data_IF_614795176498
#
_entry.id   IF_614795176498
#
_cell.length_a   1.000
_cell.length_b   1.000
_cell.length_c   1.000
_cell.angle_alpha   90.00
_cell.angle_beta   90.00
_cell.angle_gamma   90.00
#
_symmetry.space_group_name_H-M   'P 1'
#
loop_
_entity.id
_entity.type
_entity.pdbx_description
1 polymer ?
#
# COMPACT_ATOMS: atom_id res chain seq x y z
N UNK A 1 25.92 3.44 2.33
CA UNK A 1 26.26 2.02 2.25
C UNK A 1 25.85 1.95 0.82
N UNK A 2 26.79 0.75 0.20
CA UNK A 2 26.58 0.83 -1.52
C UNK A 2 24.96 0.13 -1.28
N UNK A 3 24.16 0.98 -2.14
CA UNK A 3 22.98 0.78 -2.80
C UNK A 3 23.09 -1.25 -3.35
N UNK A 4 22.01 -2.16 -2.30
CA UNK A 4 22.05 -3.43 -2.55
C UNK A 4 22.10 -3.54 -4.03
N UNK A 5 22.32 -4.50 -5.18
CA UNK A 5 22.08 -4.88 -6.05
C UNK A 5 20.85 -5.82 -6.33
N UNK A 6 19.57 -5.14 -6.32
CA UNK A 6 18.07 -5.77 -5.96
C UNK A 6 17.75 -6.48 -7.52
N UNK A 7 18.87 -6.56 -8.57
CA UNK A 7 18.13 -7.11 -9.81
C UNK A 7 17.27 -8.34 -9.75
N UNK A 8 18.33 -9.26 -9.31
CA UNK A 8 17.72 -10.54 -8.91
C UNK A 8 16.57 -10.61 -8.47
N UNK A 9 15.86 -9.67 -7.28
CA UNK A 9 14.99 -10.08 -6.59
C UNK A 9 13.62 -9.43 -7.71
N UNK A 10 13.89 -8.01 -8.77
CA UNK A 10 13.15 -7.05 -9.14
C UNK A 10 12.65 -8.20 -10.60
N UNK A 11 13.73 -8.80 -10.92
CA UNK A 11 13.30 -10.12 -12.07
C UNK A 11 12.39 -11.02 -11.10
N UNK A 12 12.33 -11.05 -10.25
CA UNK A 12 11.32 -12.60 -10.18
C UNK A 12 10.32 -12.10 -9.46
N UNK A 13 10.21 -10.93 -8.76
CA UNK A 13 8.91 -9.64 -8.75
C UNK A 13 8.05 -9.70 -10.28
N UNK A 14 9.01 -8.95 -10.89
CA UNK A 14 8.15 -8.77 -12.33
C UNK A 14 7.71 -10.75 -12.99
N UNK A 15 8.27 -11.60 -12.91
CA UNK A 15 7.86 -12.66 -13.05
C UNK A 15 6.79 -13.16 -12.47
N UNK A 16 6.32 -13.11 -11.43
CA UNK A 16 5.44 -13.34 -9.70
C UNK A 16 4.27 -12.48 -10.35
N UNK A 17 4.89 -10.74 -10.76
CA UNK A 17 3.52 -10.06 -11.38
C UNK A 17 2.84 -10.81 -12.69
N UNK A 18 3.78 -10.85 -13.57
CA UNK A 18 3.19 -11.56 -14.66
C UNK A 18 2.33 -12.41 -14.36
N UNK A 19 2.71 -13.51 -13.48
CA UNK A 19 1.46 -14.48 -13.19
C UNK A 19 0.14 -13.90 -12.91
N UNK A 20 0.80 -13.38 -11.43
CA UNK A 20 -0.67 -13.09 -10.96
C UNK A 20 -1.54 -12.06 -11.60
N UNK A 21 -0.94 -11.05 -12.74
CA UNK A 21 -1.75 -10.28 -13.87
C UNK A 21 -2.61 -11.16 -14.67
N UNK A 22 -1.98 -12.16 -15.24
CA UNK A 22 -2.51 -13.56 -16.10
C UNK A 22 -3.56 -14.08 -15.52
N UNK A 23 -3.67 -14.46 -14.19
CA UNK A 23 -4.48 -15.43 -13.20
C UNK A 23 -6.19 -14.08 -13.06
N UNK A 24 -5.57 -13.34 -13.09
CA UNK A 24 -6.67 -11.65 -12.54
C UNK A 24 -7.04 -11.60 -14.28
N UNK A 25 -6.95 -11.64 -15.70
CA UNK A 25 -7.27 -10.67 -16.21
C UNK A 25 -7.51 -11.83 -16.82
N UNK A 26 -7.18 -13.31 -17.02
CA UNK A 26 -7.81 -14.25 -17.81
C UNK A 26 -8.61 -14.87 -17.31
N UNK A 27 -8.71 -14.98 -15.94
CA UNK A 27 -9.37 -16.31 -15.09
C UNK A 27 -10.37 -15.89 -14.25
N UNK A 28 -10.04 -14.34 -13.66
CA UNK A 28 -10.86 -14.09 -12.31
C UNK A 28 -11.93 -12.87 -12.48
N UNK A 29 -11.27 -11.78 -14.02
CA UNK A 29 -12.35 -10.73 -14.49
C UNK A 29 -12.48 -11.61 -15.36
N UNK A 30 -14.00 -11.06 -15.59
CA UNK A 30 -14.84 -11.20 -16.82
C UNK A 30 -14.26 -10.25 -18.29
N UNK A 31 -14.61 -10.80 -19.30
CA UNK A 31 -13.86 -10.27 -20.27
C UNK A 31 -14.47 -9.60 -21.11
N UNK A 32 -16.30 -9.67 -21.51
CA UNK A 32 -17.19 -8.90 -22.15
C UNK A 32 -18.57 -9.61 -21.65
N UNK A 33 -19.67 -8.98 -21.89
CA UNK A 33 -20.96 -9.12 -21.60
C UNK A 33 -21.77 -8.61 -23.02
N UNK A 34 -22.91 -9.23 -23.07
CA UNK A 34 -24.24 -8.63 -24.23
C UNK A 34 -24.50 -7.40 -23.88
N UNK A 35 -24.65 -7.29 -22.61
CA UNK A 35 -25.25 -5.95 -22.31
C UNK A 35 -24.39 -5.08 -22.15
N UNK A 36 -24.39 -3.59 -22.66
CA UNK A 36 -23.34 -2.72 -23.08
C UNK A 36 -23.44 -2.01 -21.92
N UNK A 37 -24.22 -1.58 -20.47
CA UNK A 37 -23.93 -1.35 -19.17
C UNK A 37 -23.26 -2.39 -18.43
N UNK A 38 -23.08 -3.90 -18.91
CA UNK A 38 -22.73 -4.88 -17.90
C UNK A 38 -20.82 -4.80 -18.90
N UNK A 39 -20.81 -4.96 -19.94
CA UNK A 39 -19.57 -4.50 -20.53
C UNK A 39 -18.75 -3.63 -20.69
N UNK A 40 -19.44 -2.35 -19.86
CA UNK A 40 -18.86 -0.94 -19.68
C UNK A 40 -18.26 -1.45 -18.24
N UNK A 41 -18.64 -2.17 -17.30
CA UNK A 41 -18.70 -2.30 -15.61
C UNK A 41 -17.16 -3.57 -16.23
N UNK A 42 -17.72 -4.13 -17.08
CA UNK A 42 -15.87 -5.16 -17.14
C UNK A 42 -14.51 -5.08 -17.45
N UNK A 43 -14.90 -3.76 -18.72
CA UNK A 43 -13.76 -2.87 -18.94
C UNK A 43 -13.63 -2.04 -17.87
N UNK A 44 -14.52 -1.48 -16.95
CA UNK A 44 -13.87 -0.54 -15.76
C UNK A 44 -12.99 -1.44 -14.97
N UNK A 45 -13.71 -2.76 -14.14
CA UNK A 45 -13.15 -2.91 -13.45
C UNK A 45 -11.28 -4.11 -13.94
N UNK A 46 -11.10 -4.22 -15.33
CA UNK A 46 -9.87 -4.01 -15.97
C UNK A 46 -9.01 -2.81 -16.11
N UNK A 47 -9.56 -1.87 -15.88
CA UNK A 47 -8.69 -0.81 -16.00
C UNK A 47 -7.16 -0.55 -15.39
N UNK A 48 -7.57 -0.76 -13.94
CA UNK A 48 -6.14 -0.45 -12.93
C UNK A 48 -5.58 -1.73 -12.98
N UNK A 49 -5.93 -2.85 -12.89
CA UNK A 49 -5.17 -4.38 -13.08
C UNK A 49 -4.22 -3.99 -13.83
N UNK A 50 -4.69 -3.35 -15.48
CA UNK A 50 -3.90 -3.56 -17.02
C UNK A 50 -2.85 -2.16 -16.78
N UNK A 51 -2.87 -1.07 -15.83
CA UNK A 51 -1.76 -0.42 -15.67
C UNK A 51 -0.47 -0.81 -14.95
N UNK A 52 0.57 -0.74 -15.43
CA UNK A 52 1.90 -0.81 -14.99
C UNK A 52 1.80 -0.49 -13.23
N UNK A 53 2.61 -1.80 -12.58
CA UNK A 53 2.41 -1.77 -10.94
C UNK A 53 3.68 -2.76 -10.99
N UNK A 54 4.24 -2.24 -9.50
CA UNK A 54 5.38 -3.28 -9.21
C UNK A 54 4.96 -4.75 -8.57
N UNK A 55 3.61 -5.08 -8.08
CA UNK A 55 3.31 -6.08 -7.95
C UNK A 55 3.92 -6.66 -6.50
N UNK A 56 4.35 -5.90 -5.39
CA UNK A 56 5.27 -5.68 -4.30
C UNK A 56 4.21 -6.80 -3.22
N UNK A 57 3.21 -6.59 -3.20
CA UNK A 57 1.94 -7.40 -2.47
C UNK A 57 1.76 -8.35 -2.80
N UNK A 58 1.99 -9.14 -3.83
CA UNK A 58 1.74 -10.56 -4.17
C UNK A 58 3.22 -11.26 -4.01
N UNK A 59 4.11 -10.41 -4.19
CA UNK A 59 5.52 -11.09 -4.66
C UNK A 59 5.85 -11.37 -2.82
N UNK A 60 5.47 -10.40 -2.13
CA UNK A 60 5.78 -10.76 -0.64
C UNK A 60 4.79 -11.90 0.10
N UNK A 61 3.73 -12.04 -0.73
CA UNK A 61 2.67 -13.03 -0.14
C UNK A 61 3.51 -14.40 -0.49
N UNK A 62 3.80 -14.34 -1.84
CA UNK A 62 4.57 -15.60 -2.61
C UNK A 62 6.14 -16.14 -1.55
N UNK A 63 6.62 -15.01 -1.53
CA UNK A 63 8.30 -14.83 -0.83
C UNK A 63 7.88 -15.63 0.47
N UNK A 64 6.78 -15.20 1.43
CA UNK A 64 6.57 -15.64 2.65
C UNK A 64 6.22 -16.65 2.63
N UNK A 65 5.50 -17.53 1.82
CA UNK A 65 5.21 -18.33 0.97
C UNK A 65 6.17 -19.56 1.36
N UNK A 66 6.80 -19.29 0.35
CA UNK A 66 8.20 -20.09 0.00
C UNK A 66 9.14 -20.19 1.36
N UNK A 67 9.40 -18.95 2.36
CA UNK A 67 10.65 -19.08 3.35
C UNK A 67 9.52 -19.88 4.18
N UNK A 68 8.43 -20.35 4.30
CA UNK A 68 7.85 -21.03 5.28
C UNK A 68 7.27 -22.42 4.86
N UNK A 69 8.13 -23.01 3.27
CA UNK A 69 8.69 -24.73 3.11
C UNK A 69 6.81 -24.73 1.69
N UNK A 70 6.12 -23.38 2.02
CA UNK A 70 5.37 -23.87 0.37
C UNK A 70 5.27 -23.63 -0.95
N UNK A 71 4.71 -23.71 -1.90
CA UNK A 71 4.78 -23.83 -2.94
C UNK A 71 4.67 -22.21 -3.64
N UNK A 72 4.97 -21.35 -5.11
CA UNK A 72 4.27 -21.02 -5.47
C UNK A 72 2.99 -20.98 -5.80
N UNK A 73 2.83 -21.86 -6.76
CA UNK A 73 1.67 -22.27 -7.50
C UNK A 73 0.36 -22.25 -6.40
N UNK A 74 0.74 -22.92 -5.10
CA UNK A 74 -0.43 -22.76 -4.00
C UNK A 74 -0.75 -21.58 -3.81
N UNK A 75 0.40 -20.64 -3.98
CA UNK A 75 -0.25 -19.00 -3.09
C UNK A 75 -0.51 -18.19 -3.85
N UNK A 76 -0.88 -18.79 -5.34
CA UNK A 76 -0.98 -17.46 -6.64
C UNK A 76 -2.28 -16.72 -6.85
N UNK A 77 -3.27 -17.87 -6.18
CA UNK A 77 -5.05 -17.36 -6.05
C UNK A 77 -5.00 -16.28 -4.89
N UNK A 78 -4.13 -16.53 -3.78
CA UNK A 78 -4.31 -15.84 -2.49
C UNK A 78 -3.84 -14.83 -3.09
N UNK A 79 -2.36 -14.69 -3.86
CA UNK A 79 -1.66 -13.58 -4.08
C UNK A 79 -2.38 -12.65 -5.37
N UNK A 80 -3.50 -13.04 -6.30
CA UNK A 80 -4.16 -12.78 -6.82
C UNK A 80 -5.18 -12.06 -6.04
N UNK A 81 -5.91 -12.56 -5.36
CA UNK A 81 -6.94 -11.94 -4.49
C UNK A 81 -6.33 -10.75 -3.96
N UNK A 82 -4.78 -10.44 -3.01
CA UNK A 82 -4.55 -9.19 -2.78
C UNK A 82 -4.51 -8.27 -3.80
N UNK A 83 -4.25 -8.32 -4.61
CA UNK A 83 -3.84 -7.33 -6.02
C UNK A 83 -5.20 -6.74 -6.30
N UNK A 84 -6.32 -7.71 -6.32
CA UNK A 84 -7.68 -7.60 -6.57
C UNK A 84 -8.24 -6.49 -5.49
N UNK A 85 -7.75 -7.10 -4.17
CA UNK A 85 -8.31 -5.89 -3.27
C UNK A 85 -7.62 -4.47 -3.22
N UNK A 86 -6.22 -4.49 -4.01
CA UNK A 86 -5.10 -3.43 -3.77
C UNK A 86 -6.17 -2.14 -4.76
N UNK A 87 -6.57 -2.94 -5.94
CA UNK A 87 -7.40 -2.43 -7.17
C UNK A 87 -8.69 -1.65 -6.71
N UNK A 88 -9.37 -2.70 -5.69
CA UNK A 88 -10.75 -2.15 -5.36
C UNK A 88 -10.56 -0.91 -4.53
N UNK A 89 -9.76 -0.73 -3.47
CA UNK A 89 -8.95 0.10 -2.28
C UNK A 89 -8.35 1.54 -2.87
N UNK A 90 -7.69 1.17 -4.38
CA UNK A 90 -6.82 2.46 -4.79
C UNK A 90 -8.14 3.47 -5.56
N UNK A 91 -9.10 2.69 -5.95
CA UNK A 91 -10.56 3.23 -6.80
C UNK A 91 -11.23 3.63 -5.77
N UNK A 92 -11.62 3.39 -4.40
CA UNK A 92 -12.50 4.41 -3.51
C UNK A 92 -11.17 5.61 -2.98
N UNK A 93 -9.55 5.75 -3.18
CA UNK A 93 -8.94 6.03 -2.28
C UNK A 93 -8.80 7.02 -2.96
N UNK A 94 -8.78 6.88 -4.56
CA UNK A 94 -8.79 8.02 -5.74
C UNK A 94 -9.92 8.62 -5.47
N UNK A 95 -11.21 8.07 -5.14
CA UNK A 95 -12.26 9.09 -5.22
C UNK A 95 -12.38 9.76 -4.09
N UNK A 96 -11.91 9.73 -2.92
CA UNK A 96 -12.54 10.41 -1.42
C UNK A 96 -11.00 11.46 -1.38
N UNK A 97 -9.77 11.03 -2.23
CA UNK A 97 -9.44 12.01 -2.28
C UNK A 97 -9.23 12.80 -3.32
N UNK A 98 -9.89 12.73 -4.17
CA UNK A 98 -10.08 13.47 -5.51
C UNK A 98 -8.78 13.61 -6.77
N UNK A 99 -8.12 12.54 -6.18
CA UNK A 99 -6.75 12.30 -7.30
C UNK A 99 -7.07 12.58 -8.71
N UNK A 100 -6.21 13.40 -9.72
CA UNK A 100 -6.16 13.77 -11.03
C UNK A 100 -5.74 12.47 -11.92
N UNK A 101 -4.51 11.39 -11.34
CA UNK A 101 -4.17 10.82 -12.18
C UNK A 101 -3.42 9.48 -11.38
N UNK A 102 -3.92 8.05 -11.87
CA UNK A 102 -3.56 7.25 -11.20
C UNK A 102 -2.18 6.38 -11.84
N UNK A 103 -1.16 6.10 -12.24
CA UNK A 103 -0.19 5.13 -13.15
C UNK A 103 -0.30 5.34 -13.82
N UNK A 104 -0.07 6.52 -14.37
CA UNK A 104 0.46 7.62 -15.72
C UNK A 104 -0.98 8.07 -16.13
N UNK A 105 -2.20 7.47 -15.65
CA UNK A 105 -3.33 7.48 -16.52
C UNK A 105 -4.45 8.23 -15.95
N UNK A 106 -5.27 8.94 -16.07
CA UNK A 106 -6.74 9.57 -15.00
C UNK A 106 -7.22 8.79 -14.32
N UNK A 107 -7.72 8.95 -13.02
CA UNK A 107 -7.91 8.23 -12.14
C UNK A 107 -9.16 7.95 -12.30
N UNK A 108 -10.38 6.85 -12.21
CA UNK A 108 -11.00 6.26 -12.78
C UNK A 108 -12.18 7.00 -12.99
N UNK A 109 -12.49 7.71 -11.60
CA UNK A 109 -13.67 8.78 -11.40
C UNK A 109 -13.51 9.84 -12.57
N UNK A 110 -12.26 10.43 -12.44
CA UNK A 110 -12.14 11.28 -13.41
C UNK A 110 -12.42 10.88 -15.38
N UNK A 111 -12.36 8.95 -15.34
CA UNK A 111 -12.56 8.95 -16.72
C UNK A 111 -14.33 8.60 -17.21
N UNK A 112 -14.90 8.28 -15.86
CA UNK A 112 -15.87 7.82 -16.11
C UNK A 112 -16.82 8.36 -15.15
N UNK A 113 -16.84 9.11 -14.20
CA UNK A 113 -17.50 9.77 -13.42
C UNK A 113 -17.44 8.74 -11.78
N UNK A 114 -16.84 9.62 -10.22
CA UNK A 114 -17.06 9.04 -9.19
C UNK A 114 -18.53 8.08 -9.22
N UNK A 115 -19.67 7.80 -9.13
CA UNK A 115 -20.81 7.24 -9.39
C UNK A 115 -20.42 5.69 -10.08
N UNK A 116 -19.73 5.91 -11.10
CA UNK A 116 -19.35 4.43 -12.09
C UNK A 116 -18.15 3.94 -11.21
N UNK A 117 -17.61 4.68 -10.88
CA UNK A 117 -15.90 4.35 -10.13
C UNK A 117 -16.30 3.83 -9.03
N UNK A 118 -16.66 4.12 -8.40
CA UNK A 118 -17.31 3.58 -7.03
C UNK A 118 -17.81 1.79 -6.76
N UNK A 119 -19.24 1.99 -7.99
CA UNK A 119 -19.35 0.47 -8.26
C UNK A 119 -18.57 -0.38 -8.71
N UNK A 120 -17.81 0.11 -9.64
CA UNK A 120 -16.34 -0.65 -10.36
C UNK A 120 -15.77 -0.91 -8.60
N UNK A 121 -15.32 -0.43 -7.77
CA UNK A 121 -14.50 -0.61 -6.48
C UNK A 121 -15.65 -1.93 -6.11
N UNK A 122 -16.75 -1.60 -6.08
CA UNK A 122 -17.54 -2.47 -5.28
C UNK A 122 -17.67 -3.88 -5.92
N UNK A 123 -17.70 -4.16 -7.22
CA UNK A 123 -17.86 -5.38 -7.92
C UNK A 123 -16.18 -5.62 -7.95
N UNK A 124 -15.01 -5.19 -7.81
CA UNK A 124 -13.73 -5.91 -7.53
C UNK A 124 -13.85 -6.68 -5.99
N UNK A 125 -14.29 -5.74 -4.92
CA UNK A 125 -14.42 -6.23 -3.97
C UNK A 125 -15.51 -7.71 -3.99
N UNK A 126 -16.78 -7.53 -4.77
CA UNK A 126 -16.84 -8.75 -4.86
C UNK A 126 -16.21 -10.36 -5.58
N UNK A 127 -15.50 -9.34 -6.39
CA UNK A 127 -14.18 -10.71 -7.61
C UNK A 127 -12.98 -11.43 -6.44
N UNK A 128 -12.96 -10.34 -5.73
CA UNK A 128 -11.77 -10.78 -4.75
C UNK A 128 -12.26 -12.00 -3.69
N UNK A 129 -13.56 -11.48 -3.23
CA UNK A 129 -14.38 -12.62 -2.31
C UNK A 129 -14.55 -14.18 -3.26
N UNK A 130 -15.07 -13.82 -4.51
CA UNK A 130 -15.06 -15.17 -5.38
C UNK A 130 -13.89 -15.66 -5.36
N UNK A 131 -13.03 -14.60 -5.95
CA UNK A 131 -11.39 -15.85 -5.98
C UNK A 131 -10.98 -16.20 -4.53
N UNK A 132 -11.21 -15.70 -3.41
CA UNK A 132 -10.86 -16.03 -2.08
C UNK A 132 -11.74 -17.96 -1.40
N UNK A 133 -12.71 -17.94 -2.20
CA UNK A 133 -13.94 -19.23 -2.18
C UNK A 133 -12.68 -20.55 -3.03
N UNK A 134 -12.25 -19.92 -3.82
CA UNK A 134 -11.78 -20.89 -5.06
C UNK A 134 -10.53 -21.49 -4.20
N UNK A 135 -9.97 -21.32 -3.91
CA UNK A 135 -8.80 -21.72 -2.19
C UNK A 135 -9.42 -23.09 -2.16
N UNK A 136 -10.64 -22.98 -1.76
CA UNK A 136 -11.01 -23.96 -1.30
C UNK A 136 -10.73 -25.43 -1.72
N UNK A 137 -10.82 -25.31 -3.33
CA UNK A 137 -10.25 -26.49 -4.46
C UNK A 137 -8.57 -27.18 -4.16
N UNK A 138 -7.88 -26.14 -3.52
CA UNK A 138 -6.43 -25.91 -4.03
C UNK A 138 -5.80 -26.20 -2.92
N UNK A 139 -6.14 -25.20 -1.60
CA UNK A 139 -5.56 -25.42 -0.21
C UNK A 139 -6.73 -26.51 0.98
N UNK A 140 -7.85 -26.87 0.97
CA UNK A 140 -8.66 -27.18 1.22
C UNK A 140 -9.32 -25.95 2.73
N UNK A 141 -10.66 -26.48 3.17
CA UNK A 141 -11.84 -25.72 4.11
C UNK A 141 -11.13 -24.87 4.69
N UNK A 142 -10.42 -25.39 5.75
CA UNK A 142 -9.69 -25.03 7.03
C UNK A 142 -8.53 -23.95 6.61
N UNK A 143 -8.25 -23.96 5.64
CA UNK A 143 -6.22 -23.28 5.36
C UNK A 143 -7.56 -21.87 4.57
N UNK A 144 -8.46 -21.95 3.73
CA UNK A 144 -9.20 -21.22 2.94
C UNK A 144 -9.80 -19.98 4.33
N UNK A 145 -10.73 -20.61 5.18
CA UNK A 145 -11.21 -19.65 5.86
C UNK A 145 -10.36 -19.04 7.24
N UNK A 146 -9.49 -19.50 7.50
CA UNK A 146 -8.15 -18.88 7.86
C UNK A 146 -7.65 -17.98 7.24
N UNK A 147 -7.07 -17.84 5.47
CA UNK A 147 -7.00 -17.15 4.58
C UNK A 147 -8.30 -15.84 4.59
N UNK A 148 -9.48 -15.97 4.49
CA UNK A 148 -10.91 -15.46 4.36
C UNK A 148 -10.82 -14.58 5.57
N UNK A 149 -10.13 -14.83 7.38
CA UNK A 149 -10.16 -14.15 8.10
C UNK A 149 -9.22 -13.60 8.33
N UNK A 150 -7.80 -13.57 7.86
CA UNK A 150 -7.11 -12.74 7.63
C UNK A 150 -7.49 -11.60 6.62
N UNK A 151 -8.08 -12.11 5.55
CA UNK A 151 -8.51 -10.92 5.04
C UNK A 151 -9.89 -9.74 5.61
N UNK A 152 -10.66 -10.42 6.09
CA UNK A 152 -11.72 -9.69 6.81
C UNK A 152 -10.71 -8.93 7.79
N UNK A 153 -9.82 -9.26 8.43
CA UNK A 153 -8.80 -8.47 9.52
C UNK A 153 -8.31 -7.37 8.60
N UNK A 154 -8.05 -7.72 7.76
CA UNK A 154 -6.75 -6.83 6.50
C UNK A 154 -7.78 -5.35 6.86
N UNK A 155 -8.82 -6.09 5.72
CA UNK A 155 -10.42 -5.00 5.28
C UNK A 155 -9.87 -4.22 6.45
N UNK A 156 -10.72 -4.56 7.74
CA UNK A 156 -11.24 -3.75 8.99
C UNK A 156 -9.80 -2.89 9.18
N UNK A 157 -8.87 -3.27 9.60
CA UNK A 157 -7.76 -2.13 9.61
C UNK A 157 -7.55 -1.42 8.34
N UNK A 158 -7.71 -0.99 7.31
CA UNK A 158 -6.65 -0.44 6.50
C UNK A 158 -8.74 0.42 6.65
N UNK A 159 -9.60 0.20 6.65
CA UNK A 159 -10.80 0.73 6.79
C UNK A 159 -11.07 1.81 7.86
N UNK A 160 -10.62 1.33 8.87
CA UNK A 160 -10.31 2.61 9.89
C UNK A 160 -9.05 3.31 9.95
N UNK A 161 -7.76 3.01 9.79
CA UNK A 161 -6.73 3.76 9.41
C UNK A 161 -7.03 4.86 8.19
N UNK A 162 -8.24 4.85 6.92
CA UNK A 162 -8.39 5.53 6.05
C UNK A 162 -9.28 6.44 6.88
N UNK A 163 -10.23 5.62 7.55
CA UNK A 163 -11.68 7.00 8.27
C UNK A 163 -10.36 8.15 8.96
N UNK A 164 -9.16 7.96 9.86
CA UNK A 164 -8.43 7.98 10.69
C UNK A 164 -8.15 9.35 9.67
N UNK A 165 -6.97 9.06 8.61
CA UNK A 165 -6.55 10.03 7.91
C UNK A 165 -7.80 11.06 6.79
N UNK A 166 -8.96 10.58 6.68
CA UNK A 166 -9.89 11.13 6.20
C UNK A 166 -10.04 12.39 7.03
N UNK A 167 -10.69 11.67 8.32
CA UNK A 167 -11.21 12.82 9.34
C UNK A 167 -10.21 14.12 9.92
N UNK A 168 -8.59 13.75 10.00
CA UNK A 168 -7.78 14.59 9.67
C UNK A 168 -7.66 15.91 8.55
N UNK A 169 -8.17 15.49 7.36
CA UNK A 169 -8.34 16.07 6.33
C UNK A 169 -9.37 16.66 6.40
N UNK A 170 -10.84 16.56 6.62
CA UNK A 170 -11.73 17.07 6.57
C UNK A 170 -12.31 17.84 7.49
N UNK A 171 -11.91 17.49 9.05
CA UNK A 171 -11.77 18.70 9.90
C UNK A 171 -10.90 19.75 10.26
N UNK A 172 -9.60 19.64 9.12
CA UNK A 172 -8.27 20.50 9.62
C UNK A 172 -7.58 20.30 10.50
N UNK A 173 -8.05 19.20 11.17
CA UNK A 173 -6.91 18.59 12.36
C UNK A 173 -5.81 18.73 12.01
N UNK A 174 -4.83 19.19 13.15
CA UNK A 174 -3.74 19.60 13.73
C UNK A 174 -2.68 19.15 14.70
N UNK A 175 -4.25 18.37 15.79
CA UNK A 175 -3.86 18.15 17.06
C UNK A 175 -3.15 16.91 17.31
N UNK A 176 -2.99 15.68 16.15
CA UNK A 176 -2.62 14.69 15.78
C UNK A 176 -1.11 14.43 16.57
N UNK A 177 -0.20 13.56 17.36
CA UNK A 177 0.94 13.41 17.33
C UNK A 177 1.82 12.49 16.84
N UNK A 178 2.93 12.38 16.49
CA UNK A 178 3.44 10.99 16.05
C UNK A 178 2.89 9.67 15.96
N UNK A 179 2.47 9.63 17.14
CA UNK A 179 1.81 7.99 17.61
C UNK A 179 0.98 8.18 16.81
N UNK A 180 -0.21 9.21 17.07
CA UNK A 180 -1.45 8.82 15.81
C UNK A 180 -1.29 8.80 14.94
N UNK A 181 0.18 8.94 13.90
CA UNK A 181 0.12 9.23 12.95
C UNK A 181 0.96 7.31 12.33
N UNK A 182 1.53 6.89 13.40
CA UNK A 182 1.99 5.94 13.50
C UNK A 182 1.05 5.01 13.51
N UNK A 183 -0.27 4.76 14.51
CA UNK A 183 -1.27 4.51 14.34
C UNK A 183 -1.81 4.15 13.26
N UNK A 184 -2.58 5.41 12.71
CA UNK A 184 -3.15 5.52 11.11
C UNK A 184 -2.08 4.82 9.85
N UNK A 185 -1.06 4.81 10.04
CA UNK A 185 0.00 4.18 9.25
C UNK A 185 -0.10 2.73 9.34
N UNK A 186 -0.20 2.04 10.76
CA UNK A 186 0.01 0.75 10.66
C UNK A 186 -1.52 0.31 10.14
N UNK A 187 -2.64 0.70 10.56
CA UNK A 187 -3.80 0.42 10.19
C UNK A 187 -4.15 0.65 8.56
N UNK A 188 -3.67 2.31 8.10
CA UNK A 188 -4.07 1.90 6.58
C UNK A 188 -3.31 1.22 5.95
N UNK A 189 -1.74 1.10 6.10
CA UNK A 189 -0.65 0.65 4.92
C UNK A 189 -0.09 -0.57 5.68
N UNK A 190 0.60 -0.88 7.14
CA UNK A 190 1.33 -2.08 7.08
C UNK A 190 0.30 -3.21 7.09
N UNK A 191 -0.95 -3.19 7.52
CA UNK A 191 -1.68 -4.38 7.16
C UNK A 191 -1.85 -4.89 6.00
N UNK A 192 -2.18 -4.24 4.86
CA UNK A 192 -2.84 -4.58 3.52
C UNK A 192 -1.47 -4.54 2.65
N UNK A 193 -0.57 -3.38 2.62
CA UNK A 193 0.84 -4.24 2.24
C UNK A 193 2.12 -5.03 2.93
N UNK A 194 1.87 -4.98 3.95
CA UNK A 194 3.42 -5.74 4.32
C UNK A 194 2.61 -7.24 5.73
N UNK A 195 1.65 -6.93 6.60
CA UNK A 195 1.16 -7.69 7.44
C UNK A 195 0.65 -8.72 7.09
N UNK A 196 -0.61 -8.71 6.08
CA UNK A 196 -1.16 -9.71 5.64
C UNK A 196 -0.23 -10.26 4.63
N UNK A 197 0.00 -9.52 3.60
CA UNK A 197 0.74 -10.29 2.38
C UNK A 197 1.52 -11.57 3.03
N UNK A 198 2.60 -10.77 4.22
CA UNK A 198 3.35 -12.16 5.01
C UNK A 198 2.59 -13.09 5.49
N UNK A 199 1.56 -12.72 6.20
CA UNK A 199 0.87 -13.81 7.08
C UNK A 199 0.20 -14.81 6.38
N UNK A 200 -1.30 -13.95 5.06
CA UNK A 200 -1.45 -15.30 4.22
C UNK A 200 -0.71 -16.14 3.22
N UNK A 201 0.63 -15.96 2.90
CA UNK A 201 2.13 -16.51 2.50
C UNK A 201 1.99 -17.75 3.36
N UNK A 202 2.12 -17.45 4.92
CA UNK A 202 2.43 -18.02 5.57
C UNK A 202 1.55 -19.16 6.39
N UNK A 203 0.44 -18.75 5.85
CA UNK A 203 -1.23 -19.41 6.32
C UNK A 203 -0.97 -20.48 5.19
N UNK A 204 -0.90 -20.44 3.85
CA UNK A 204 -0.92 -21.27 2.59
C UNK A 204 0.14 -22.18 2.42
N UNK A 205 1.22 -21.89 2.99
CA UNK A 205 2.44 -22.67 3.62
C UNK A 205 2.03 -23.53 4.65
N UNK A 206 0.75 -23.86 5.65
CA UNK A 206 0.92 -24.18 6.91
C UNK A 206 1.40 -23.87 7.70
N UNK A 207 1.87 -22.80 8.38
CA UNK A 207 2.76 -21.96 9.53
C UNK A 207 2.06 -22.52 10.50
N UNK A 208 2.77 -22.34 11.77
CA UNK A 208 2.31 -22.41 13.15
C UNK A 208 1.89 -21.29 13.05
N UNK A 209 0.68 -21.05 13.93
CA UNK A 209 0.41 -20.31 14.41
C UNK A 209 0.74 -19.05 15.13
N UNK A 210 1.88 -19.34 16.37
CA UNK A 210 3.07 -18.25 16.59
C UNK A 210 3.83 -18.08 15.94
N UNK A 211 3.93 -18.69 14.88
CA UNK A 211 5.03 -18.22 13.54
C UNK A 211 4.22 -17.37 12.75
N UNK A 212 3.00 -17.38 12.48
CA UNK A 212 2.41 -16.43 11.93
C UNK A 212 2.35 -15.38 12.69
N UNK A 213 1.85 -14.96 13.78
CA UNK A 213 1.95 -14.18 14.83
C UNK A 213 3.58 -13.12 14.79
N UNK A 214 3.90 -13.81 14.60
CA UNK A 214 5.25 -13.08 14.75
C UNK A 214 6.01 -12.12 13.75
N UNK A 215 5.20 -12.28 12.45
CA UNK A 215 5.19 -11.46 11.66
C UNK A 215 4.51 -10.58 11.55
N UNK A 216 3.63 -9.79 12.77
CA UNK A 216 2.88 -8.52 12.90
C UNK A 216 3.59 -7.49 13.70
N UNK A 217 4.51 -7.36 14.33
CA UNK A 217 5.29 -6.45 14.95
C UNK A 217 6.02 -6.05 13.97
N UNK A 218 7.28 -6.92 13.42
CA UNK A 218 8.20 -6.42 12.00
C UNK A 218 7.31 -5.77 10.77
N UNK A 219 6.22 -6.65 10.65
CA UNK A 219 5.17 -6.09 9.79
C UNK A 219 4.62 -4.57 9.98
N UNK A 220 4.58 -4.04 11.25
CA UNK A 220 3.85 -2.86 11.60
C UNK A 220 5.18 -1.96 10.90
N UNK A 221 6.71 -1.89 12.18
CA UNK A 221 7.54 -1.32 11.53
C UNK A 221 7.40 -0.94 10.30
N UNK A 222 7.73 -1.99 9.14
CA UNK A 222 8.29 -1.88 8.08
C UNK A 222 7.10 -1.20 7.20
N UNK A 223 6.08 -1.80 7.77
CA UNK A 223 5.07 -0.43 6.09
C UNK A 223 4.40 0.81 7.24
N UNK A 224 5.36 1.48 8.47
CA UNK A 224 5.39 2.41 8.95
C UNK A 224 6.40 3.13 7.84
N UNK A 225 7.12 3.04 8.15
CA UNK A 225 8.89 3.46 7.78
C UNK A 225 8.45 3.17 6.00
N UNK A 226 7.95 1.96 5.33
CA UNK A 226 7.44 2.12 4.10
C UNK A 226 6.67 3.33 3.39
N UNK A 227 5.18 3.95 4.08
CA UNK A 227 4.62 4.97 3.68
C UNK A 227 5.66 6.22 4.09
N UNK A 228 6.53 6.34 5.37
CA UNK A 228 7.17 7.64 5.32
C UNK A 228 8.21 7.59 4.72
N UNK A 229 8.63 6.87 3.93
CA UNK A 229 9.75 6.95 2.45
C UNK A 229 8.68 6.94 1.23
N UNK A 230 7.55 6.91 1.31
CA UNK A 230 6.61 7.16 0.13
C UNK A 230 6.19 8.81 0.25
N UNK A 231 5.41 9.16 1.29
CA UNK A 231 5.44 10.36 1.33
C UNK A 231 6.66 11.25 1.24
N UNK A 232 7.92 10.73 1.71
CA UNK A 232 9.15 11.68 1.30
C UNK A 232 9.51 11.58 -0.41
N UNK A 233 9.25 9.98 -1.09
CA UNK A 233 9.02 10.64 -2.47
C UNK A 233 7.89 11.08 -3.38
N UNK A 234 6.51 11.37 -2.47
CA UNK A 234 5.87 12.34 -3.00
C UNK A 234 6.62 13.66 -2.96
N UNK A 235 7.44 14.20 -2.37
CA UNK A 235 7.80 15.47 -1.92
C UNK A 235 8.97 15.64 -2.77
N UNK A 236 9.95 14.79 -3.38
CA UNK A 236 11.11 14.84 -3.70
C UNK A 236 11.49 13.91 -5.63
N UNK A 237 10.33 13.29 -5.72
CA UNK A 237 10.66 12.76 -6.41
C UNK A 237 10.36 13.13 -7.96
N UNK A 238 9.40 13.99 -8.03
CA UNK A 238 8.80 15.06 -9.11
C UNK A 238 8.21 14.31 -10.02
N UNK A 239 7.90 14.66 -11.82
CA UNK A 239 7.88 13.80 -12.45
C UNK A 239 7.19 12.18 -12.36
N UNK A 240 8.50 12.02 -12.15
CA UNK A 240 9.13 10.19 -12.26
C UNK A 240 7.57 9.54 -11.30
N UNK A 241 7.60 9.87 -10.17
CA UNK A 241 6.17 8.82 -9.23
C UNK A 241 5.08 8.89 -10.14
N UNK A 242 4.97 9.37 -11.36
CA UNK A 242 3.74 8.50 -11.98
C UNK A 242 1.68 9.64 -11.13
N UNK A 243 2.57 10.38 -10.46
CA UNK A 243 1.20 11.70 -9.37
C UNK A 243 1.87 12.58 -9.69
N UNK A 244 0.86 13.92 -9.47
CA UNK A 244 1.81 15.42 -9.64
C UNK A 244 2.47 15.40 -8.11
N UNK A 245 3.71 16.40 -8.57
CA UNK A 245 4.75 16.59 -7.47
C UNK A 245 4.04 17.46 -6.12
N UNK A 246 4.40 16.38 -5.29
CA UNK A 246 3.69 17.15 -4.15
C UNK A 246 2.19 16.81 -3.77
N UNK A 247 1.82 16.15 -4.38
CA UNK A 247 0.34 15.40 -4.50
C UNK A 247 -0.67 15.86 -3.24
N UNK A 248 0.47 14.79 -2.35
CA UNK A 248 -0.07 14.35 -1.15
C UNK A 248 -0.57 16.18 0.09
N UNK A 249 0.71 17.00 -0.34
CA UNK A 249 0.53 17.95 0.05
C UNK A 249 -1.08 19.04 -0.49
N UNK A 250 -0.80 18.68 -1.69
CA UNK A 250 -2.48 19.49 -1.94
C UNK A 250 -3.34 18.93 -1.36
N UNK A 251 -3.71 17.14 -1.61
CA UNK A 251 -4.66 16.50 -0.64
C UNK A 251 -4.87 17.07 0.69
N UNK A 252 -3.84 17.48 1.06
CA UNK A 252 -3.76 17.69 2.27
C UNK A 252 -3.24 16.53 3.73
N UNK A 253 -2.77 15.74 2.84
CA UNK A 253 -2.49 14.78 3.48
C UNK A 253 -1.67 15.35 4.95
N UNK A 254 -2.05 14.68 6.29
CA UNK A 254 -1.05 14.67 7.22
C UNK A 254 0.14 13.80 7.43
N UNK A 255 1.09 14.14 6.68
CA UNK A 255 2.71 13.14 6.62
C UNK A 255 3.24 13.41 8.09
N UNK A 256 3.98 12.63 8.76
CA UNK A 256 5.01 12.80 9.78
C UNK A 256 5.89 14.13 8.93
N UNK A 257 6.25 14.51 8.21
CA UNK A 257 6.78 15.85 7.66
C UNK A 257 6.03 16.85 8.09
N UNK A 258 4.64 17.18 8.29
CA UNK A 258 3.94 18.21 8.04
C UNK A 258 3.98 18.44 9.58
N UNK A 259 3.70 17.00 10.62
CA UNK A 259 3.78 16.96 12.21
C UNK A 259 4.90 17.13 12.28
N UNK A 260 5.90 17.06 12.04
CA UNK A 260 7.24 17.38 11.87
C UNK A 260 7.43 18.66 11.94
N UNK A 261 7.17 19.36 10.89
CA UNK A 261 7.20 20.76 11.04
C UNK A 261 6.54 21.71 11.74
N UNK A 262 5.02 21.43 11.78
CA UNK A 262 4.16 22.09 13.05
C UNK A 262 4.72 21.81 14.47
N UNK A 263 5.80 20.98 14.77
CA UNK A 263 5.87 20.40 16.12
C UNK A 263 7.66 21.51 16.35
N UNK A 264 7.84 21.79 15.17
CA UNK A 264 9.48 22.37 15.29
C UNK A 264 9.33 23.51 15.16
N UNK A 265 7.93 24.11 13.93
CA UNK A 265 8.12 25.81 13.38
C UNK A 265 7.67 26.53 14.85
N UNK A 266 8.10 27.72 14.90
CA UNK A 266 7.61 29.11 15.76
C UNK A 266 6.40 29.17 15.23
N UNK A 267 5.76 29.97 15.58
CA UNK A 267 4.22 30.70 16.26
C UNK A 267 3.35 30.58 14.81
N UNK A 268 4.68 31.58 14.47
CA UNK A 268 3.65 32.42 13.48
C UNK A 268 4.19 31.37 11.66
N UNK A 269 5.21 30.54 11.65
CA UNK A 269 5.19 29.52 10.65
C UNK A 269 4.37 28.61 10.70
N UNK A 270 4.01 28.29 11.96
CA UNK A 270 3.03 27.08 12.45
C UNK A 270 1.41 27.31 12.00
N UNK A 271 1.30 28.65 12.43
CA UNK A 271 -0.05 29.43 11.96
C UNK A 271 -0.33 29.37 10.39
N UNK A 272 1.37 29.59 9.53
CA UNK A 272 1.32 30.32 8.55
C UNK A 272 0.56 28.53 7.56
N UNK A 273 1.57 27.46 7.74
CA UNK A 273 0.78 26.54 7.53
C UNK A 273 -0.62 25.89 7.62
N UNK A 274 -1.43 25.82 9.07
CA UNK A 274 -2.46 25.88 9.23
C UNK A 274 -3.53 26.70 8.23
N UNK A 275 -2.45 27.50 8.33
CA UNK A 275 -4.09 28.76 7.53
C UNK A 275 -4.33 28.18 5.92
N UNK A 276 -2.81 28.02 5.09
CA UNK A 276 -2.87 27.24 4.09
C UNK A 276 -3.17 26.30 3.61
N UNK A 277 -3.29 25.53 4.75
CA UNK A 277 -4.24 24.28 4.54
C UNK A 277 -6.06 23.99 4.92
N UNK A 278 -6.30 25.24 5.61
CA UNK A 278 -7.73 25.82 5.66
C UNK A 278 -8.18 26.23 4.45
N UNK A 279 -7.37 26.06 3.07
CA UNK A 279 -8.14 26.80 1.63
C UNK A 279 -8.49 25.13 1.27
N UNK A 280 -9.21 25.68 -0.08
CA UNK A 280 -9.69 24.72 -0.89
C UNK A 280 -8.32 23.72 -1.44
N UNK A 281 -8.78 23.13 -1.83
CA UNK A 281 -7.82 21.93 -2.46
C UNK A 281 -6.90 22.89 -3.74
N UNK A 282 -7.80 23.76 -4.72
CA UNK A 282 -7.68 24.55 -5.90
C UNK A 282 -6.70 25.69 -5.71
N UNK A 283 -7.21 26.01 -4.05
CA UNK A 283 -6.54 27.36 -3.57
C UNK A 283 -5.24 27.01 -3.27
N UNK A 284 -4.24 25.84 -2.99
CA UNK A 284 -3.40 25.75 -2.22
C UNK A 284 -2.25 25.94 -3.00
N UNK A 285 -2.34 25.52 -4.45
CA UNK A 285 -1.31 25.39 -5.35
C UNK A 285 -0.02 26.53 -5.12
N UNK A 286 -0.88 27.86 -4.98
CA UNK A 286 0.33 29.14 -5.42
C UNK A 286 1.05 28.86 -4.08
N UNK A 287 0.79 28.37 -2.89
CA UNK A 287 1.81 28.37 -1.54
C UNK A 287 2.09 27.02 -1.61
N UNK A 288 2.57 26.47 -2.08
CA UNK A 288 3.21 24.95 -1.97
C UNK A 288 4.38 25.12 -1.91
N UNK A 289 5.20 26.21 -2.51
CA UNK A 289 6.70 26.34 -2.73
C UNK A 289 7.14 27.23 -1.73
N UNK A 290 6.51 28.13 -0.70
CA UNK A 290 6.23 28.58 0.54
C UNK A 290 6.28 27.32 1.78
N UNK A 291 5.35 26.10 1.84
CA UNK A 291 5.61 25.10 2.67
C UNK A 291 6.75 24.15 2.38
N UNK A 292 6.65 24.20 0.85
CA UNK A 292 7.93 23.20 0.71
C UNK A 292 10.00 23.85 1.56
N UNK A 293 9.77 25.27 0.82
CA UNK A 293 11.06 26.14 1.84
C UNK A 293 10.76 26.11 3.28
N UNK A 294 9.50 25.95 4.08
CA UNK A 294 8.88 25.88 5.72
C UNK A 294 9.82 24.66 5.93
N UNK A 295 9.42 23.17 4.79
CA UNK A 295 9.95 21.57 5.05
C UNK A 295 11.54 21.62 5.61
N UNK A 296 12.10 22.50 4.47
CA UNK A 296 13.27 22.81 4.65
C UNK A 296 14.07 23.19 5.51
N UNK A 297 13.37 24.66 5.69
CA UNK A 297 13.84 25.39 6.71
C UNK A 297 13.98 24.40 8.15
N UNK A 298 12.99 23.70 8.51
CA UNK A 298 12.85 23.21 9.69
C UNK A 298 13.29 21.36 9.67
N UNK A 299 14.10 21.42 8.57
CA UNK A 299 15.31 19.89 7.93
C UNK A 299 14.18 18.49 8.76
N UNK A 300 12.81 18.85 8.28
CA UNK A 300 11.30 17.79 8.51
C UNK A 300 11.71 16.92 7.58
N UNK A 301 12.19 16.82 6.53
CA UNK A 301 12.24 15.76 5.51
C UNK A 301 13.64 15.23 5.93
N UNK A 302 14.65 15.84 6.31
CA UNK A 302 15.53 14.88 6.74
C UNK A 302 15.48 13.89 8.04
N UNK A 303 14.34 14.59 9.39
CA UNK A 303 14.13 13.63 10.36
C UNK A 303 13.01 12.53 10.04
N UNK A 304 12.30 12.42 8.37
CA UNK A 304 11.14 11.40 8.07
C UNK A 304 12.22 10.17 7.31
N UNK A 305 12.99 11.12 6.89
CA UNK A 305 14.34 9.86 6.12
C UNK A 305 14.92 8.85 7.33
N UNK A 306 15.51 9.75 8.27
CA UNK A 306 15.71 9.04 9.54
C UNK A 306 15.07 7.81 10.06
N UNK A 307 13.41 8.32 10.53
CA UNK A 307 12.73 7.49 10.83
C UNK A 307 12.62 6.23 10.02
N UNK A 308 11.92 6.67 9.36
CA UNK A 308 11.92 5.55 8.06
C UNK A 308 12.90 4.44 7.83
N UNK A 309 14.37 4.66 7.84
CA UNK A 309 15.22 3.69 7.96
C UNK A 309 16.20 3.21 9.16
N UNK A 310 15.41 4.13 10.74
CA UNK A 310 15.32 3.38 11.99
C UNK A 310 14.11 2.37 12.23
N UNK A 311 13.14 2.51 11.78
CA UNK A 311 11.55 1.67 11.53
C UNK A 311 12.03 0.37 10.52
N UNK A 312 12.88 0.52 9.16
CA UNK A 312 13.01 -0.37 8.81
C UNK A 312 14.09 -1.32 9.12
N UNK A 313 15.02 -0.73 9.77
CA UNK A 313 16.28 -1.75 10.07
C UNK A 313 15.62 -2.20 11.64
N UNK A 314 14.94 -2.08 12.19
CA UNK A 314 14.13 -2.45 13.56
C UNK A 314 13.61 -4.01 12.97
N UNK A 315 12.23 -3.29 12.28
CA UNK A 315 11.45 -4.44 11.27
C UNK A 315 12.89 -5.52 10.43
N UNK A 316 13.75 -5.32 10.11
CA UNK A 316 14.96 -6.18 9.47
C UNK A 316 15.40 -7.45 10.76
N UNK A 317 15.65 -6.74 11.61
CA UNK A 317 16.63 -7.43 12.69
C UNK A 317 15.62 -7.55 13.37
N UNK A 318 13.96 -8.03 13.56
CA UNK A 318 12.80 -8.43 14.10
C UNK A 318 12.62 -9.98 12.96
N UNK A 319 12.61 -9.36 11.95
CA UNK A 319 12.29 -10.27 10.33
C UNK A 319 13.60 -11.73 11.17
N UNK A 320 14.44 -11.07 11.15
CA UNK A 320 15.71 -12.51 11.41
C UNK A 320 15.89 -13.02 12.67
N UNK A 321 14.56 -13.28 13.67
CA UNK A 321 14.08 -13.49 14.46
C UNK A 321 13.32 -14.95 13.85
N UNK A 322 12.36 -14.45 13.39
CA UNK A 322 11.22 -15.36 12.62
C UNK A 322 11.99 -16.88 12.38
N UNK A 323 11.23 -18.03 12.86
CA UNK A 323 11.35 -18.90 12.83
C UNK A 323 11.20 -19.35 11.11
N UNK A 324 11.57 -19.19 10.17
CA UNK A 324 11.18 -19.16 8.85
C UNK A 324 11.80 -21.25 8.88
N UNK A 325 10.43 -21.81 7.87
CA UNK A 325 11.26 -23.20 7.58
C UNK A 325 11.79 -23.99 7.03
N UNK A 326 11.95 -23.43 5.70
CA UNK A 326 13.13 -23.38 4.96
C UNK A 326 13.39 -22.08 3.97
N UNK A 327 14.66 -22.30 3.95
CA UNK A 327 15.32 -21.51 2.71
C UNK A 327 15.83 -20.19 2.84
N UNK A 328 17.38 -19.85 3.53
CA UNK A 328 17.85 -18.95 3.76
C UNK A 328 17.90 -18.17 2.36
N UNK A 329 17.24 -18.30 0.92
CA UNK A 329 17.09 -17.57 0.53
C UNK A 329 15.49 -16.78 -0.02
N UNK A 330 14.63 -18.10 0.60
CA UNK A 330 13.36 -17.41 0.75
C UNK A 330 13.15 -15.95 1.73
N UNK A 331 14.18 -16.54 3.01
CA UNK A 331 14.49 -15.53 3.77
C UNK A 331 14.78 -14.51 3.31
N UNK A 332 16.02 -14.52 2.70
CA UNK A 332 16.72 -13.47 2.48
C UNK A 332 16.34 -12.17 1.15
N UNK A 333 14.91 -13.24 0.45
CA UNK A 333 14.34 -12.42 -0.39
C UNK A 333 13.00 -11.39 0.24
N UNK A 334 12.57 -12.45 1.42
CA UNK A 334 12.02 -10.62 2.33
C UNK A 334 12.72 -10.08 2.94
N UNK A 335 13.66 -10.14 3.18
CA UNK A 335 14.75 -8.83 4.07
C UNK A 335 15.28 -7.48 2.44
N UNK A 336 15.43 -8.47 1.46
CA UNK A 336 15.60 -7.60 0.05
C UNK A 336 14.24 -6.82 -0.27
N UNK A 337 13.01 -7.48 -0.41
CA UNK A 337 11.62 -6.32 0.16
C UNK A 337 11.51 -5.61 0.93
N UNK A 338 12.34 -5.67 1.89
CA UNK A 338 11.85 -4.72 2.89
C UNK A 338 12.86 -3.58 2.64
N UNK A 339 14.42 -3.64 2.39
CA UNK A 339 15.02 -3.22 2.45
C UNK A 339 15.04 -2.15 1.13
N UNK A 340 14.37 -3.21 -0.14
CA UNK A 340 13.98 -1.77 -1.66
C UNK A 340 12.65 -1.22 -1.43
N UNK A 341 12.06 -1.40 0.04
CA UNK A 341 10.92 -0.01 0.35
C UNK A 341 11.32 0.85 0.62
N UNK A 342 12.56 1.30 1.28
CA UNK A 342 12.92 2.74 1.44
C UNK A 342 14.62 2.52 0.59
N UNK A 343 15.19 2.00 -0.17
CA UNK A 343 15.82 2.28 -1.43
C UNK A 343 15.72 2.47 -2.16
N UNK A 344 14.43 2.33 -3.12
CA UNK A 344 13.94 2.75 -3.95
C UNK A 344 14.07 4.18 -4.42
N UNK A 345 14.07 4.80 -5.68
CA UNK A 345 14.00 6.20 -6.57
C UNK A 345 12.82 6.45 -6.64
N UNK A 346 11.69 5.66 -6.83
CA UNK A 346 10.88 5.69 -7.70
C UNK A 346 9.89 4.79 -7.07
#
# INVERSE_FOLDING_TARGET
>A
MKMGDFTPMLQDMARVKQRVDSLILDELLPRSHSVPAIDQLYTMMRDYPERPGKGMRPYLCVTSCKAFGGSEDLCLLTAASIELFQNWILIHDDIEDGSEMRRGSPALHKKYGAVLALNTGDALHARMWESLLRNRSVLGEAKTLDIMGEFAQMINETTEGQQMELRWVVENDWGMTEEDYYQMCTKKTSWYTVISPMRLGAFVAGARPADVDSLVEPGKKLGVGFQIHDDVLNLSAGAKYGKEAADDLLEGKRTLILIRLLASADPRDRQRVVDVFALPREQRRPFMGEILDLIGKYDAMGYAVAKSTELVDDALSMLRRVRWADGADAQMRVEEVARFAIERDW
#
